data_IF_513314441550
#
_entry.id   IF_513314441550
#
_cell.length_a   1.000
_cell.length_b   1.000
_cell.length_c   1.000
_cell.angle_alpha   90.00
_cell.angle_beta   90.00
_cell.angle_gamma   90.00
#
_symmetry.space_group_name_H-M   'P 1'
#
loop_
_entity.id
_entity.type
_entity.pdbx_description
1 polymer ?
#
# COMPACT_ATOMS: atom_id res chain seq x y z
N UNK A 1 9.56 -40.28 -22.06
CA UNK A 1 8.28 -39.46 -21.98
C UNK A 1 8.64 -38.83 -20.75
N UNK A 2 9.31 -37.60 -20.84
CA UNK A 2 9.80 -36.60 -19.44
C UNK A 2 8.64 -35.88 -18.43
N UNK A 3 8.08 -36.23 -17.55
CA UNK A 3 7.07 -35.84 -16.26
C UNK A 3 7.70 -34.83 -15.39
N UNK A 4 7.95 -33.47 -15.79
CA UNK A 4 8.32 -32.59 -14.65
C UNK A 4 7.82 -32.66 -14.08
N UNK A 5 8.20 -32.21 -12.30
CA UNK A 5 7.66 -32.23 -11.06
C UNK A 5 7.31 -31.19 -11.50
N UNK A 6 5.56 -30.90 -10.73
CA UNK A 6 5.14 -29.33 -10.04
C UNK A 6 5.67 -29.29 -8.94
N UNK A 7 6.39 -28.01 -9.00
CA UNK A 7 6.72 -27.51 -7.27
C UNK A 7 5.31 -27.88 -6.27
N UNK A 8 5.25 -28.61 -5.25
CA UNK A 8 5.03 -28.20 -4.30
C UNK A 8 5.06 -27.30 -3.56
N UNK A 9 4.16 -26.09 -3.29
CA UNK A 9 4.16 -25.23 -2.48
C UNK A 9 4.17 -25.56 -1.27
N UNK A 10 6.14 -25.03 -0.56
CA UNK A 10 6.21 -26.16 0.76
C UNK A 10 5.07 -25.43 1.74
N UNK A 11 4.44 -25.82 2.99
CA UNK A 11 3.59 -25.72 4.04
C UNK A 11 4.99 -24.80 4.54
N UNK A 12 4.28 -23.52 5.03
CA UNK A 12 4.74 -22.97 6.36
C UNK A 12 2.84 -22.30 7.73
N UNK A 13 2.88 -23.17 7.95
CA UNK A 13 1.97 -23.04 9.21
C UNK A 13 2.41 -22.64 10.08
N UNK A 14 2.13 -20.95 10.50
CA UNK A 14 2.36 -20.07 11.62
C UNK A 14 1.38 -18.87 11.41
N UNK A 15 0.25 -18.78 12.65
CA UNK A 15 -0.84 -17.63 12.51
C UNK A 15 -0.15 -16.36 13.62
N UNK A 16 1.44 -16.17 13.14
CA UNK A 16 2.22 -15.02 13.45
C UNK A 16 1.39 -14.07 12.29
N UNK A 17 0.91 -13.12 12.78
CA UNK A 17 0.56 -11.95 11.84
C UNK A 17 1.82 -11.47 11.06
N UNK A 18 1.39 -11.73 9.51
CA UNK A 18 2.67 -11.91 8.65
C UNK A 18 3.05 -10.90 8.33
N UNK A 19 4.20 -9.85 8.02
CA UNK A 19 4.76 -8.50 8.17
C UNK A 19 3.64 -7.96 6.92
N UNK A 20 3.11 -8.46 6.05
CA UNK A 20 2.07 -8.31 4.88
C UNK A 20 0.85 -7.61 5.75
N UNK A 21 0.16 -8.19 6.68
CA UNK A 21 -1.16 -8.15 7.43
C UNK A 21 -0.64 -6.90 8.47
N UNK A 22 0.53 -6.88 8.98
CA UNK A 22 0.60 -5.73 9.39
C UNK A 22 0.52 -4.33 8.67
N UNK A 23 1.43 -4.23 6.99
CA UNK A 23 1.13 -3.39 6.76
C UNK A 23 -0.11 -3.01 5.53
N UNK A 24 -1.17 -4.25 5.64
CA UNK A 24 -2.65 -4.25 5.07
C UNK A 24 -3.28 -3.21 6.02
N UNK A 25 -2.72 -3.97 7.38
CA UNK A 25 -3.99 -3.58 8.59
C UNK A 25 -3.89 -1.39 8.79
N UNK A 26 -2.11 -1.67 8.59
CA UNK A 26 -1.73 0.16 8.49
C UNK A 26 -2.54 0.66 7.61
N UNK A 27 -1.84 0.38 6.09
CA UNK A 27 -2.61 1.33 5.31
C UNK A 27 -4.55 1.55 5.58
N UNK A 28 -5.39 0.42 5.54
CA UNK A 28 -6.37 0.70 6.02
C UNK A 28 -6.62 1.60 6.49
N UNK A 29 -6.09 1.67 8.16
CA UNK A 29 -6.69 2.63 8.91
C UNK A 29 -6.07 4.05 9.09
N UNK A 30 -4.82 4.20 7.77
CA UNK A 30 -4.84 5.69 7.09
C UNK A 30 -5.66 5.80 6.56
N UNK A 31 -6.01 4.74 5.47
CA UNK A 31 -7.34 5.09 4.32
C UNK A 31 -8.42 5.64 4.90
N UNK A 32 -9.03 4.88 5.86
CA UNK A 32 -9.86 5.03 6.70
C UNK A 32 -10.41 6.99 7.12
N UNK A 33 -9.10 7.07 7.66
CA UNK A 33 -8.98 8.48 8.35
C UNK A 33 -9.27 9.26 7.11
N UNK A 34 -8.15 9.28 5.85
CA UNK A 34 -8.16 9.73 4.85
C UNK A 34 -9.90 10.43 4.51
N UNK A 35 -10.65 9.15 4.53
CA UNK A 35 -11.62 9.43 3.59
C UNK A 35 -12.41 10.64 4.59
N UNK A 36 -12.82 9.72 6.15
CA UNK A 36 -13.37 10.11 6.98
C UNK A 36 -13.43 11.64 7.04
N UNK A 37 -11.87 12.25 7.25
CA UNK A 37 -11.43 13.77 7.68
C UNK A 37 -12.10 14.16 6.28
N UNK A 38 -11.75 14.00 4.58
CA UNK A 38 -12.14 14.63 3.86
C UNK A 38 -13.64 14.62 3.57
N UNK A 39 -14.78 13.57 3.77
CA UNK A 39 -16.26 13.73 3.88
C UNK A 39 -16.48 14.92 5.28
N UNK A 40 -15.57 15.33 5.93
CA UNK A 40 -16.28 16.64 6.98
C UNK A 40 -15.69 17.69 6.45
N UNK A 41 -15.26 17.74 5.46
CA UNK A 41 -14.73 19.50 4.56
C UNK A 41 -13.53 19.88 5.07
N UNK A 42 -13.85 21.17 5.59
CA UNK A 42 -12.95 22.22 6.10
C UNK A 42 -12.57 21.60 7.38
N UNK A 43 -13.84 21.63 7.80
CA UNK A 43 -13.89 21.60 9.76
C UNK A 43 -12.54 20.71 9.93
N UNK A 44 -12.25 19.37 9.35
CA UNK A 44 -11.44 18.43 9.60
C UNK A 44 -9.92 18.65 8.19
N UNK A 45 -10.12 19.44 7.78
CA UNK A 45 -8.66 19.39 6.98
C UNK A 45 -7.77 19.52 7.83
N UNK A 46 -7.01 19.76 9.08
CA UNK A 46 -5.81 19.31 9.73
C UNK A 46 -5.77 17.93 9.87
N UNK A 47 -7.01 17.65 10.40
CA UNK A 47 -7.09 15.89 9.86
C UNK A 47 -6.71 15.30 9.14
N UNK A 48 -7.33 15.89 7.64
CA UNK A 48 -7.03 15.30 6.69
C UNK A 48 -5.58 15.59 6.24
N UNK A 49 -4.55 16.47 6.42
CA UNK A 49 -3.19 17.03 6.39
C UNK A 49 -2.50 15.98 6.90
N UNK A 50 -3.14 15.64 8.16
CA UNK A 50 -2.47 14.43 8.95
C UNK A 50 -2.00 12.97 8.25
N UNK A 51 -3.82 12.83 8.38
CA UNK A 51 -3.62 11.88 7.42
C UNK A 51 -3.02 11.15 5.91
N UNK A 52 -3.34 12.29 5.51
CA UNK A 52 -2.25 12.41 3.95
C UNK A 52 -0.59 12.43 4.32
N UNK A 53 -0.27 12.86 5.08
CA UNK A 53 1.31 12.54 5.70
C UNK A 53 1.65 11.13 6.20
N UNK A 54 0.73 10.47 6.76
CA UNK A 54 1.28 9.57 7.26
C UNK A 54 1.07 8.63 6.17
N UNK A 55 0.20 8.69 4.91
CA UNK A 55 0.11 8.03 3.41
C UNK A 55 1.52 8.17 3.14
N UNK A 56 1.30 9.63 2.78
CA UNK A 56 3.42 9.64 1.94
C UNK A 56 4.63 8.70 2.58
N UNK A 57 4.43 9.07 4.20
CA UNK A 57 5.48 8.41 5.14
C UNK A 57 5.51 6.59 4.50
N UNK A 58 4.42 6.11 4.73
CA UNK A 58 3.80 4.50 4.41
C UNK A 58 4.52 4.52 2.60
N UNK A 59 3.74 4.94 2.21
CA UNK A 59 4.46 4.83 0.87
C UNK A 59 6.42 5.05 0.35
N UNK A 60 6.66 6.04 1.14
CA UNK A 60 8.37 6.19 1.11
C UNK A 60 8.93 5.30 1.79
N UNK A 61 8.67 4.61 3.07
CA UNK A 61 8.98 3.65 3.34
C UNK A 61 8.97 2.36 2.91
N UNK A 62 8.11 2.18 1.94
CA UNK A 62 7.90 0.81 0.79
C UNK A 62 8.62 1.12 0.25
N UNK A 63 8.80 2.54 -0.18
CA UNK A 63 9.82 2.65 -1.73
C UNK A 63 11.26 2.11 -1.19
N UNK A 64 11.59 2.84 -0.20
CA UNK A 64 12.21 2.53 0.34
C UNK A 64 13.23 0.62 0.16
N UNK A 65 12.02 0.12 1.23
CA UNK A 65 12.19 -1.13 1.47
C UNK A 65 12.36 -1.77 -0.15
N UNK A 66 11.39 -1.53 -1.35
CA UNK A 66 11.47 -2.00 -2.73
C UNK A 66 12.58 -1.69 -3.36
N UNK A 67 13.32 -0.81 -2.99
CA UNK A 67 14.72 0.04 -3.52
C UNK A 67 15.79 -1.14 -3.17
N UNK A 68 15.62 -1.54 -2.18
CA UNK A 68 16.60 -2.36 -1.42
C UNK A 68 17.02 -3.56 -2.24
N UNK A 69 18.58 -3.93 -2.77
CA UNK A 69 19.32 -5.41 -3.13
C UNK A 69 18.42 -6.82 -2.66
N UNK A 70 18.25 -6.72 -1.37
CA UNK A 70 17.36 -8.09 -1.06
C UNK A 70 15.87 -8.23 -1.41
N UNK A 71 15.46 -7.32 -1.59
CA UNK A 71 14.10 -7.65 -1.79
C UNK A 71 13.60 -8.84 -3.04
N UNK A 72 13.05 -9.56 -1.90
CA UNK A 72 12.41 -11.08 -3.12
C UNK A 72 11.53 -10.86 -3.89
N UNK A 73 10.92 -9.43 -3.73
CA UNK A 73 9.29 -8.92 -5.35
C UNK A 73 10.39 -9.14 -6.68
N UNK A 74 9.97 -9.53 -7.55
CA UNK A 74 10.49 -9.45 -9.12
C UNK A 74 10.75 -8.28 -9.26
N UNK A 75 11.42 -7.77 -10.15
CA UNK A 75 11.93 -6.52 -10.34
C UNK A 75 10.96 -5.50 -11.32
N UNK A 76 10.21 -6.54 -12.38
CA UNK A 76 9.31 -5.88 -12.87
C UNK A 76 8.48 -5.21 -11.43
N UNK A 77 7.83 -6.09 -10.59
CA UNK A 77 6.50 -5.46 -9.38
C UNK A 77 7.33 -4.35 -8.54
N UNK A 78 8.54 -4.59 -7.95
CA UNK A 78 9.28 -3.18 -7.67
C UNK A 78 9.16 -2.15 -8.51
N UNK A 79 8.98 -2.06 -9.82
CA UNK A 79 8.92 -0.96 -10.28
C UNK A 79 8.09 -0.40 -10.64
N UNK A 80 6.89 -1.40 -10.78
CA UNK A 80 5.48 -0.93 -10.70
C UNK A 80 4.99 -0.11 -9.06
N UNK A 81 5.62 -0.89 -7.95
CA UNK A 81 5.17 -0.71 -6.83
C UNK A 81 6.34 1.26 -6.72
N UNK A 82 6.80 1.16 -7.06
CA UNK A 82 7.81 2.57 -6.95
C UNK A 82 6.85 3.51 -7.57
N UNK A 83 6.92 3.19 -8.81
CA UNK A 83 5.70 4.09 -9.53
C UNK A 83 4.55 4.52 -9.51
N UNK A 84 4.00 3.54 -8.52
CA UNK A 84 2.66 4.30 -7.68
C UNK A 84 3.08 4.86 -6.23
N UNK A 85 4.14 4.70 -5.32
CA UNK A 85 5.33 5.61 -4.67
C UNK A 85 5.24 7.15 -5.06
N UNK A 86 5.81 7.11 -5.75
CA UNK A 86 6.34 8.22 -7.03
C UNK A 86 5.00 9.15 -7.14
N UNK A 87 3.80 8.48 -8.07
CA UNK A 87 2.46 9.23 -8.01
C UNK A 87 1.70 9.19 -6.35
N UNK A 88 1.89 8.55 -5.90
CA UNK A 88 1.04 9.39 -4.45
C UNK A 88 1.74 10.32 -3.57
N UNK A 89 3.15 10.25 -4.10
CA UNK A 89 3.77 11.79 -3.14
C UNK A 89 3.60 12.98 -4.23
N UNK A 90 3.12 12.85 -5.49
CA UNK A 90 2.92 14.32 -6.51
C UNK A 90 1.68 14.21 -6.15
N UNK A 91 0.50 13.24 -6.37
CA UNK A 91 -0.60 13.94 -5.62
C UNK A 91 -1.35 14.15 -5.24
N UNK A 92 -0.40 13.74 -3.80
CA UNK A 92 -0.69 14.30 -2.89
C UNK A 92 -0.60 15.60 -2.16
N UNK A 93 0.63 16.17 -2.85
CA UNK A 93 0.85 17.79 -3.05
C UNK A 93 -0.39 18.37 -3.55
N UNK A 94 -0.86 17.78 -4.29
CA UNK A 94 -2.22 18.37 -5.34
C UNK A 94 -3.06 18.49 -4.59
N UNK A 95 -3.58 17.43 -3.95
CA UNK A 95 -4.86 17.61 -2.75
C UNK A 95 -4.75 18.58 -1.94
N UNK A 96 -3.44 18.41 -1.02
CA UNK A 96 -2.63 19.12 -0.08
C UNK A 96 -3.21 21.08 -0.49
N UNK A 97 -2.72 20.92 -1.55
CA UNK A 97 -3.16 22.39 -2.47
C UNK A 97 -4.92 22.73 -2.94
N UNK A 98 -5.33 21.53 -2.61
CA UNK A 98 -6.89 22.15 -2.93
C UNK A 98 -7.11 21.78 -4.60
N UNK A 99 -6.15 21.03 -5.27
CA UNK A 99 -6.08 21.04 -6.82
C UNK A 99 -6.44 19.65 -7.41
N UNK A 100 -6.50 18.64 -6.62
CA UNK A 100 -6.84 17.75 -6.83
C UNK A 100 -7.71 16.91 -5.73
N UNK A 101 -8.89 15.83 -5.95
CA UNK A 101 -9.39 14.58 -5.07
C UNK A 101 -8.69 13.94 -4.64
N UNK A 102 -8.88 13.49 -3.51
CA UNK A 102 -8.30 12.39 -2.46
C UNK A 102 -8.78 11.31 -3.39
N UNK A 103 -9.54 10.87 -4.48
CA UNK A 103 -10.35 9.11 -4.25
C UNK A 103 -9.17 8.82 -5.20
N UNK A 104 -8.49 9.52 -6.42
CA UNK A 104 -6.83 8.44 -6.93
C UNK A 104 -5.93 7.82 -5.46
N UNK A 105 -5.79 8.68 -4.18
CA UNK A 105 -4.83 7.86 -3.21
C UNK A 105 -5.57 6.65 -2.70
N UNK A 106 -6.92 6.77 -2.65
CA UNK A 106 -7.60 5.96 -1.66
C UNK A 106 -8.17 4.84 -2.58
N UNK A 107 -8.45 5.10 -3.96
CA UNK A 107 -8.64 3.77 -5.19
C UNK A 107 -7.00 2.63 -4.78
N UNK A 108 -5.52 3.58 -5.33
CA UNK A 108 -4.94 2.83 -4.96
C UNK A 108 -4.47 2.35 -3.75
N UNK A 109 -4.72 2.45 -2.68
CA UNK A 109 -4.54 1.97 -1.34
C UNK A 109 -5.39 1.01 -1.33
N UNK A 110 -6.54 0.82 -1.44
CA UNK A 110 -7.65 -0.25 -1.46
C UNK A 110 -7.25 -1.41 -2.25
N UNK A 111 -6.68 -1.18 -3.76
CA UNK A 111 -6.07 -2.23 -4.58
C UNK A 111 -4.96 -3.29 -4.09
N UNK A 112 -3.94 -2.32 -3.14
CA UNK A 112 -3.11 -2.85 -2.48
C UNK A 112 -3.12 -3.28 -1.25
N UNK A 113 -4.05 -3.34 -0.46
CA UNK A 113 -4.76 -3.43 0.53
C UNK A 113 -5.21 -5.12 0.53
N UNK A 114 -6.11 -5.10 -0.77
CA UNK A 114 -6.74 -6.29 -1.39
C UNK A 114 -5.90 -7.25 -2.13
N UNK A 115 -4.76 -6.78 -3.01
CA UNK A 115 -3.44 -7.46 -3.37
C UNK A 115 -2.66 -8.21 -1.86
N UNK A 116 -2.38 -7.62 -0.98
CA UNK A 116 -1.93 -7.87 0.65
C UNK A 116 -2.40 -9.36 1.36
N UNK A 117 -3.91 -8.92 1.01
CA UNK A 117 -5.13 -9.75 1.85
C UNK A 117 -5.22 -11.05 0.76
N UNK A 118 -5.08 -11.21 -0.17
CA UNK A 118 -5.48 -11.73 -1.48
C UNK A 118 -4.36 -13.14 -1.35
N UNK A 119 -3.25 -12.70 -1.12
CA UNK A 119 -1.85 -13.46 -0.85
C UNK A 119 -1.70 -14.15 0.61
N UNK A 120 -2.48 -13.41 1.74
CA UNK A 120 -2.85 -14.37 2.44
C UNK A 120 -4.25 -15.39 2.46
N UNK A 121 -4.60 -15.10 2.00
CA UNK A 121 -5.54 -16.39 1.61
C UNK A 121 -5.11 -17.70 0.30
N UNK A 122 -4.19 -17.32 -0.05
CA UNK A 122 -3.22 -18.35 -0.83
C UNK A 122 -2.09 -18.99 -0.30
N UNK A 123 -1.65 -18.68 1.39
CA UNK A 123 -0.71 -19.25 1.89
C UNK A 123 -1.37 -20.30 2.83
#
# INVERSE_FOLDING_TARGET
MNALPTPTYGSALSPTKSPRDAEATILARITARMVSSATQGQVAFPQLVEALSDNRRFWSTCAGDLAADGNSLPIALRAQLISLADFVQAHTARVLSQHASIEPLTAINRAIIEGLSAERLAA
#
